data_IF_393361324997
#
_entry.id   IF_393361324997
#
_cell.length_a   1.000
_cell.length_b   1.000
_cell.length_c   1.000
_cell.angle_alpha   90.00
_cell.angle_beta   90.00
_cell.angle_gamma   90.00
#
_symmetry.space_group_name_H-M   'P 1'
#
loop_
_entity.id
_entity.type
_entity.pdbx_description
1 polymer ?
#
# COMPACT_ATOMS: atom_id res chain seq x y z
N UNK A 1 -8.96 -15.84 -12.24
CA UNK A 1 -9.16 -14.51 -12.08
C UNK A 1 -8.57 -13.26 -13.35
N UNK A 2 -9.54 -11.80 -13.13
CA UNK A 2 -9.03 -10.97 -14.10
C UNK A 2 -7.77 -10.34 -13.54
N UNK A 3 -6.78 -10.08 -14.27
CA UNK A 3 -5.21 -9.15 -13.54
C UNK A 3 -5.97 -7.47 -13.68
N UNK A 4 -5.33 -7.24 -12.70
CA UNK A 4 -5.95 -5.41 -12.12
C UNK A 4 -4.46 -4.93 -13.18
N UNK A 5 -3.59 -5.49 -12.48
CA UNK A 5 -2.46 -5.18 -12.81
C UNK A 5 -1.74 -5.70 -13.11
N UNK A 6 -1.01 -5.81 -14.28
CA UNK A 6 0.12 -6.89 -15.09
C UNK A 6 1.27 -5.86 -15.17
N UNK A 7 2.79 -6.50 -14.52
CA UNK A 7 4.28 -6.30 -14.79
C UNK A 7 4.32 -7.19 -15.70
N UNK A 8 5.46 -6.93 -16.83
CA UNK A 8 5.65 -8.24 -17.83
C UNK A 8 7.08 -7.43 -17.88
N UNK A 9 8.00 -7.85 -17.65
CA UNK A 9 9.63 -7.50 -18.28
C UNK A 9 9.98 -6.16 -17.71
N UNK A 10 9.75 -5.86 -16.53
CA UNK A 10 9.75 -4.19 -16.28
C UNK A 10 10.77 -3.58 -15.73
N UNK A 11 11.41 -2.91 -16.44
CA UNK A 11 13.23 -2.42 -16.12
C UNK A 11 12.89 -0.97 -15.37
N UNK A 12 14.12 -0.44 -14.97
CA UNK A 12 14.27 0.64 -14.23
C UNK A 12 16.00 1.10 -14.04
N UNK A 13 16.14 2.38 -14.70
CA UNK A 13 17.62 2.98 -14.10
C UNK A 13 17.64 4.32 -13.91
N UNK A 14 18.63 4.77 -13.07
CA UNK A 14 18.37 5.97 -12.77
C UNK A 14 20.33 6.09 -13.19
N UNK A 15 20.27 7.46 -13.39
CA UNK A 15 22.00 7.63 -13.86
C UNK A 15 22.53 6.53 -14.44
N UNK A 16 21.89 5.73 -15.17
CA UNK A 16 23.13 4.84 -15.62
C UNK A 16 23.00 3.04 -15.22
N UNK A 17 22.68 3.07 -13.08
CA UNK A 17 22.40 2.15 -12.65
C UNK A 17 21.36 1.91 -12.59
N UNK A 18 21.27 0.02 -12.88
CA UNK A 18 19.80 -0.61 -12.97
C UNK A 18 19.23 -0.74 -11.57
N UNK A 19 18.01 -0.52 -11.19
CA UNK A 19 17.75 -0.27 -9.93
C UNK A 19 16.52 -1.22 -10.01
N UNK A 20 16.17 -1.78 -11.45
CA UNK A 20 14.52 -2.98 -11.29
C UNK A 20 15.36 -3.91 -12.31
N UNK A 21 15.09 -4.96 -13.07
CA UNK A 21 15.17 -5.94 -14.15
C UNK A 21 14.40 -6.97 -13.80
N UNK A 22 13.39 -6.84 -15.39
CA UNK A 22 12.70 -8.04 -15.57
C UNK A 22 11.56 -8.24 -14.45
N UNK A 23 11.06 -7.24 -13.89
CA UNK A 23 9.97 -7.58 -12.86
C UNK A 23 8.70 -8.07 -13.90
N UNK A 24 8.04 -8.73 -13.07
CA UNK A 24 7.20 -9.70 -13.84
C UNK A 24 6.15 -10.12 -12.75
N UNK A 25 4.65 -9.63 -12.75
CA UNK A 25 3.68 -10.35 -11.40
C UNK A 25 2.39 -9.78 -12.30
N UNK A 26 1.29 -10.36 -11.84
CA UNK A 26 0.19 -10.26 -12.35
C UNK A 26 -0.76 -10.37 -10.92
N UNK A 27 -1.17 -9.18 -10.73
CA UNK A 27 -2.22 -8.64 -9.15
C UNK A 27 -3.61 -8.55 -9.69
N UNK A 28 -4.26 -9.64 -8.91
CA UNK A 28 -5.92 -9.44 -9.37
C UNK A 28 -6.44 -8.86 -8.59
N UNK A 29 -7.96 -8.46 -9.65
CA UNK A 29 -8.56 -7.76 -8.05
C UNK A 29 -9.20 -8.28 -6.77
N UNK A 30 -9.48 -7.43 -5.75
CA UNK A 30 -9.49 -7.72 -4.47
C UNK A 30 -8.72 -8.15 -4.29
N UNK A 31 -7.34 -8.02 -4.07
CA UNK A 31 -6.44 -8.90 -3.66
C UNK A 31 -5.70 -8.18 -2.64
N UNK A 32 -4.89 -8.25 -1.24
CA UNK A 32 -4.06 -7.66 -1.06
C UNK A 32 -2.45 -8.80 -0.87
N UNK A 33 -2.00 -7.69 -1.75
CA UNK A 33 -0.29 -7.64 -2.06
C UNK A 33 0.87 -7.43 -1.49
N UNK A 34 1.76 -7.89 -0.80
CA UNK A 34 3.07 -7.01 -0.06
C UNK A 34 4.13 -7.29 -1.36
N UNK A 35 5.32 -6.17 -1.07
CA UNK A 35 6.32 -6.22 -2.06
C UNK A 35 6.90 -5.93 -0.78
N UNK A 36 8.16 -7.69 -0.51
CA UNK A 36 8.89 -7.95 0.88
C UNK A 36 10.64 -8.06 -0.15
N UNK A 37 11.49 -7.21 0.42
CA UNK A 37 12.63 -7.44 0.18
C UNK A 37 13.85 -6.18 1.13
N UNK A 38 15.14 -6.58 0.62
CA UNK A 38 16.61 -5.77 1.17
C UNK A 38 15.79 -4.01 1.23
N UNK A 39 16.52 -3.36 2.06
CA UNK A 39 16.44 -1.94 1.82
C UNK A 39 17.59 -1.39 0.73
N UNK A 40 16.67 -0.59 -0.09
CA UNK A 40 17.18 0.25 -1.34
C UNK A 40 17.32 -1.20 -2.71
N UNK A 41 17.13 -2.20 -2.93
CA UNK A 41 16.54 -3.12 -3.53
C UNK A 41 15.37 -2.36 -4.70
N UNK A 42 14.24 -1.55 -4.28
CA UNK A 42 14.06 -0.86 -5.40
C UNK A 42 12.11 -1.26 -5.70
N UNK A 43 11.68 -1.78 -4.13
CA UNK A 43 10.42 -1.80 -3.64
C UNK A 43 9.64 -0.32 -3.98
N UNK A 44 10.21 0.87 -3.44
CA UNK A 44 9.34 1.93 -3.54
C UNK A 44 9.59 2.44 -5.24
N UNK A 45 10.48 2.39 -5.90
CA UNK A 45 10.51 2.70 -7.39
C UNK A 45 9.47 1.61 -8.18
N UNK A 46 9.18 0.83 -7.67
CA UNK A 46 8.66 -0.97 -8.53
C UNK A 46 6.96 -0.18 -8.25
N UNK A 47 6.70 0.50 -7.18
CA UNK A 47 5.51 1.12 -6.96
C UNK A 47 5.09 2.47 -7.26
N UNK A 48 6.23 3.06 -7.36
CA UNK A 48 5.85 4.35 -8.31
C UNK A 48 5.84 4.41 -9.25
N UNK A 49 6.69 3.41 -9.70
CA UNK A 49 6.27 2.74 -11.75
C UNK A 49 4.66 2.31 -11.98
N UNK A 50 4.18 1.29 -11.09
CA UNK A 50 2.84 0.64 -11.37
C UNK A 50 1.81 2.36 -11.08
N UNK A 51 2.43 3.00 -10.19
CA UNK A 51 1.24 4.08 -10.27
C UNK A 51 1.39 5.45 -11.14
N UNK A 52 2.79 5.23 -12.58
CA UNK A 52 2.12 6.29 -13.24
C UNK A 52 3.17 7.32 -13.16
N UNK A 53 3.85 7.75 -11.35
CA UNK A 53 4.72 8.58 -11.15
C UNK A 53 5.68 8.80 -11.51
N UNK A 54 7.00 7.40 -12.42
CA UNK A 54 8.02 7.78 -12.86
C UNK A 54 8.03 6.11 -13.98
N UNK A 55 8.26 6.99 -15.53
CA UNK A 55 8.03 6.11 -16.64
C UNK A 55 9.16 4.88 -15.85
N UNK A 56 8.73 3.91 -16.88
CA UNK A 56 9.49 2.24 -16.61
C UNK A 56 10.63 2.89 -18.09
N UNK A 57 11.47 1.46 -18.71
CA UNK A 57 12.27 2.36 -19.30
C UNK A 57 12.14 0.46 -20.44
N UNK A 58 12.11 -0.82 -19.61
CA UNK A 58 11.97 -1.73 -20.22
C UNK A 58 10.91 -2.26 -19.84
N UNK A 59 10.03 -3.82 -20.79
CA UNK A 59 8.80 -4.05 -20.39
C UNK A 59 7.88 -3.39 -20.74
N UNK A 60 6.65 -4.16 -19.89
CA UNK A 60 5.37 -2.94 -20.13
C UNK A 60 4.63 -3.32 -18.48
N UNK A 61 3.64 -2.41 -18.33
CA UNK A 61 2.66 -2.33 -16.97
C UNK A 61 1.21 -1.78 -17.38
N UNK A 62 0.40 -2.44 -17.01
CA UNK A 62 -0.78 -2.26 -17.26
C UNK A 62 -1.21 -1.83 -16.15
N UNK A 63 -2.95 -1.70 -16.16
CA UNK A 63 -4.02 -1.53 -15.01
C UNK A 63 -5.27 -1.56 -15.80
N UNK A 64 -5.88 -2.05 -15.66
CA UNK A 64 -6.87 -2.51 -16.46
C UNK A 64 -7.61 -3.02 -17.89
N UNK A 65 -6.03 -3.47 -18.20
CA UNK A 65 -5.10 -3.80 -20.00
C UNK A 65 -5.08 -2.48 -20.38
N UNK A 66 -4.90 -1.40 -20.09
CA UNK A 66 -4.33 -0.72 -20.73
C UNK A 66 -3.26 -0.02 -19.85
N UNK A 67 -1.73 0.59 -20.62
CA UNK A 67 -0.63 0.40 -20.63
C UNK A 67 -0.53 1.89 -19.46
N UNK A 68 0.16 1.73 -18.08
CA UNK A 68 0.43 3.05 -17.49
C UNK A 68 1.55 3.73 -18.16
N UNK A 69 0.83 5.03 -18.49
CA UNK A 69 1.81 5.99 -19.00
C UNK A 69 1.95 7.04 -18.22
N UNK A 70 0.77 7.72 -17.30
CA UNK A 70 0.43 8.39 -16.61
C UNK A 70 -0.40 8.43 -15.20
N UNK A 71 0.03 8.86 -13.66
CA UNK A 71 -1.14 8.74 -13.13
C UNK A 71 -2.36 8.78 -13.60
N UNK A 72 -3.59 7.92 -12.29
CA UNK A 72 -4.73 7.71 -12.78
C UNK A 72 -5.74 7.90 -11.62
N UNK A 73 -6.51 8.57 -11.29
CA UNK A 73 -7.57 8.52 -9.86
C UNK A 73 -8.05 7.29 -9.64
N UNK A 74 -7.83 6.20 -10.41
CA UNK A 74 -8.13 4.71 -9.73
C UNK A 74 -7.22 4.28 -8.88
N UNK A 75 -5.99 4.70 -8.80
CA UNK A 75 -5.03 4.00 -8.22
C UNK A 75 -5.14 5.13 -6.79
N UNK A 76 -5.07 5.07 -5.60
CA UNK A 76 -5.00 5.85 -4.42
C UNK A 76 -3.41 5.42 -4.17
N UNK A 77 -1.86 6.80 -3.32
CA UNK A 77 -0.87 6.52 -3.11
C UNK A 77 -1.17 7.17 -1.86
N UNK A 78 0.13 6.05 -1.12
CA UNK A 78 0.11 6.38 0.39
C UNK A 78 1.47 6.46 0.37
N UNK A 79 2.58 7.54 0.66
CA UNK A 79 3.54 7.78 0.85
C UNK A 79 4.10 7.38 1.93
N UNK A 80 5.76 7.34 2.77
CA UNK A 80 6.02 6.66 3.57
C UNK A 80 6.13 7.67 4.61
N UNK A 81 6.34 8.94 4.22
CA UNK A 81 6.18 10.30 4.78
C UNK A 81 4.15 10.46 4.56
N UNK A 82 3.68 11.00 5.53
CA UNK A 82 2.30 11.30 5.33
C UNK A 82 1.79 12.61 4.36
N UNK A 83 2.65 13.85 4.51
CA UNK A 83 2.47 14.56 3.04
C UNK A 83 1.25 15.20 3.33
N UNK A 84 0.83 15.44 4.77
CA UNK A 84 -0.15 16.49 4.74
C UNK A 84 0.08 18.02 4.62
N UNK A 85 -0.35 18.62 4.29
CA UNK A 85 0.30 20.30 3.84
C UNK A 85 -0.66 20.83 5.14
N UNK A 86 0.60 21.10 5.83
CA UNK A 86 0.25 21.84 7.40
C UNK A 86 -0.47 22.53 7.88
N UNK A 87 -1.09 23.71 6.78
CA UNK A 87 -1.76 24.75 6.51
C UNK A 87 -3.39 24.22 6.36
N UNK A 88 -3.52 23.14 5.83
CA UNK A 88 -4.86 22.64 6.32
C UNK A 88 -5.37 21.93 7.35
N UNK A 89 -6.53 21.68 7.47
CA UNK A 89 -6.80 20.92 8.93
C UNK A 89 -7.39 19.37 8.14
N UNK A 90 -7.88 18.60 9.34
CA UNK A 90 -8.05 17.39 8.39
C UNK A 90 -9.13 17.49 7.27
N UNK A 91 -10.26 17.73 7.61
CA UNK A 91 -11.45 17.37 6.30
C UNK A 91 -10.67 18.35 5.29
N UNK A 92 -9.61 19.22 5.28
CA UNK A 92 -9.46 19.59 3.84
C UNK A 92 -8.37 19.17 3.06
N UNK A 93 -7.41 18.18 4.47
CA UNK A 93 -6.07 17.26 3.65
C UNK A 93 -6.99 15.88 3.05
N UNK A 94 -8.17 15.45 3.52
CA UNK A 94 -8.62 14.54 3.44
C UNK A 94 -9.41 14.46 1.98
N UNK A 95 -10.03 15.79 1.90
CA UNK A 95 -10.50 16.21 0.68
C UNK A 95 -9.88 16.66 -0.55
N UNK A 96 -8.25 16.78 -0.21
CA UNK A 96 -7.37 17.78 -1.35
C UNK A 96 -7.49 17.22 -2.64
N UNK A 97 -7.56 15.50 -2.26
CA UNK A 97 -7.34 15.19 -3.85
C UNK A 97 -8.60 14.84 -4.37
N UNK A 98 -9.93 14.86 -3.96
CA UNK A 98 -11.15 15.58 -4.50
C UNK A 98 -11.45 16.38 -5.25
N UNK A 99 -11.17 17.88 -4.33
CA UNK A 99 -11.42 19.35 -4.66
C UNK A 99 -9.86 19.89 -5.73
N UNK A 100 -9.25 18.81 -6.01
CA UNK A 100 -8.14 19.09 -7.34
C UNK A 100 -8.91 18.73 -8.43
N UNK A 101 -9.93 16.97 -8.47
CA UNK A 101 -10.06 16.60 -9.57
C UNK A 101 -11.39 17.00 -10.08
N UNK A 102 -11.64 17.67 -11.13
CA UNK A 102 -13.58 18.29 -11.83
C UNK A 102 -14.19 17.32 -11.72
N UNK A 103 -13.51 15.76 -12.13
CA UNK A 103 -14.26 14.98 -12.36
C UNK A 103 -14.43 14.00 -11.29
N UNK A 104 -13.83 14.11 -9.94
CA UNK A 104 -14.22 13.04 -8.98
C UNK A 104 -15.41 14.49 -7.78
N UNK A 105 -16.36 13.53 -7.78
CA UNK A 105 -17.56 13.50 -6.76
C UNK A 105 -17.08 13.84 -5.74
N UNK A 106 -17.58 15.08 -5.01
CA UNK A 106 -17.35 15.41 -3.61
C UNK A 106 -18.21 14.77 -2.57
N UNK A 107 -17.60 13.84 -1.84
CA UNK A 107 -18.36 12.48 -1.25
C UNK A 107 -19.44 14.04 0.08
N UNK A 108 -20.65 13.45 -0.22
CA UNK A 108 -21.72 14.12 0.94
C UNK A 108 -21.44 14.01 2.05
N UNK A 109 -22.26 14.68 2.80
CA UNK A 109 -21.54 14.70 4.77
C UNK A 109 -21.94 13.66 5.09
N UNK A 110 -22.39 12.60 5.05
CA UNK A 110 -22.91 11.30 5.68
C UNK A 110 -21.66 10.04 4.97
N UNK A 111 -21.20 10.72 3.47
CA UNK A 111 -20.20 9.26 3.09
C UNK A 111 -18.95 10.00 4.11
N UNK A 112 -18.50 11.14 4.08
CA UNK A 112 -17.63 11.78 4.60
C UNK A 112 -17.28 11.99 5.75
N UNK A 113 -18.52 12.05 7.17
CA UNK A 113 -18.69 11.38 8.49
C UNK A 113 -18.41 9.83 8.56
N UNK A 114 -18.67 8.92 7.48
CA UNK A 114 -18.62 7.10 7.43
C UNK A 114 -16.82 7.07 7.17
N UNK A 115 -16.39 8.67 6.35
CA UNK A 115 -15.17 7.88 6.19
C UNK A 115 -14.36 8.16 7.26
N UNK A 116 -14.66 9.39 8.08
CA UNK A 116 -13.61 9.92 9.39
C UNK A 116 -14.06 9.20 10.74
N UNK A 117 -15.23 8.41 10.81
CA UNK A 117 -15.45 7.11 11.63
C UNK A 117 -14.62 6.21 11.00
N UNK A 118 -14.05 5.56 10.44
CA UNK A 118 -13.82 4.30 9.75
C UNK A 118 -12.28 4.52 10.06
N UNK A 119 -11.57 5.60 9.98
CA UNK A 119 -10.33 6.30 10.00
C UNK A 119 -10.44 6.61 11.46
N UNK A 120 -11.35 6.68 12.31
CA UNK A 120 -11.03 6.78 14.00
C UNK A 120 -10.58 8.42 13.54
N UNK A 121 -11.07 9.03 13.43
CA UNK A 121 -10.33 10.67 13.26
C UNK A 121 -12.38 11.61 13.85
N UNK A 122 -13.00 10.96 14.46
CA UNK A 122 -14.46 11.70 14.96
C UNK A 122 -13.98 12.66 15.99
N UNK A 123 -14.54 13.84 15.63
CA UNK A 123 -13.79 14.92 16.40
C UNK A 123 -12.36 15.67 16.48
N UNK A 124 -11.79 15.12 15.21
CA UNK A 124 -10.48 16.03 14.60
C UNK A 124 -10.43 16.58 13.53
N UNK A 125 -11.48 16.50 12.94
CA UNK A 125 -11.69 17.15 11.27
C UNK A 125 -11.30 18.84 11.24
N UNK A 126 -11.26 19.13 12.28
CA UNK A 126 -10.79 20.80 12.17
C UNK A 126 -9.82 20.75 12.80
N UNK A 127 -9.28 19.68 12.77
CA UNK A 127 -7.62 20.08 13.38
C UNK A 127 -6.74 20.02 12.79
N UNK A 128 -5.56 20.87 12.88
CA UNK A 128 -4.31 20.75 12.06
C UNK A 128 -3.37 19.98 12.36
N UNK A 129 -2.52 19.30 11.19
CA UNK A 129 -1.47 18.14 11.35
C UNK A 129 -0.51 18.54 12.50
N UNK A 130 0.11 19.66 12.85
CA UNK A 130 0.53 19.65 14.38
C UNK A 130 0.02 19.47 15.47
N UNK A 131 -1.31 19.27 15.62
CA UNK A 131 -2.29 18.95 16.88
C UNK A 131 -2.09 17.43 16.95
N UNK A 132 -2.09 17.05 15.43
CA UNK A 132 -2.05 15.13 15.15
C UNK A 132 -1.12 14.36 16.27
N UNK A 133 -1.15 13.03 16.35
CA UNK A 133 -0.30 12.55 16.78
C UNK A 133 0.55 11.77 15.27
N UNK A 134 1.36 11.15 15.36
CA UNK A 134 2.01 10.27 14.36
C UNK A 134 0.98 9.20 13.47
N UNK A 135 0.76 8.10 14.55
CA UNK A 135 -0.82 7.72 13.92
C UNK A 135 -1.87 8.03 13.63
N UNK A 136 -2.21 9.41 14.07
CA UNK A 136 -3.26 10.30 13.24
C UNK A 136 -3.46 10.36 12.02
N UNK A 137 -1.69 11.04 11.85
CA UNK A 137 -1.27 12.04 10.97
C UNK A 137 -0.94 11.19 9.33
N UNK A 138 -0.84 9.38 9.79
CA UNK A 138 -0.97 8.32 8.84
C UNK A 138 -2.60 8.17 8.56
N UNK A 139 -3.28 8.02 9.53
CA UNK A 139 -4.86 8.06 9.02
C UNK A 139 -5.40 8.78 8.31
N UNK A 140 -4.73 10.01 8.55
CA UNK A 140 -5.30 11.19 7.56
C UNK A 140 -4.99 10.98 5.81
N UNK A 141 -3.41 10.65 5.65
CA UNK A 141 -3.06 9.99 4.45
C UNK A 141 -3.34 9.15 3.70
N UNK A 142 -4.09 7.74 4.37
CA UNK A 142 -4.58 6.94 4.01
C UNK A 142 -6.18 7.85 3.51
N UNK A 143 -7.00 8.04 4.40
CA UNK A 143 -7.97 9.19 3.95
C UNK A 143 -8.24 9.31 2.68
N UNK A 144 -6.88 10.50 2.81
CA UNK A 144 -6.61 11.07 1.88
C UNK A 144 -6.34 10.31 0.13
N UNK A 145 -6.12 9.05 0.14
CA UNK A 145 -6.11 8.10 -0.72
C UNK A 145 -7.24 7.41 -0.91
N UNK A 146 -7.54 7.12 -0.18
CA UNK A 146 -9.10 6.86 -0.07
C UNK A 146 -10.36 7.86 -0.30
N UNK A 147 -10.48 8.84 -0.33
CA UNK A 147 -11.38 9.64 0.07
C UNK A 147 -11.89 10.39 -2.17
N UNK A 148 -11.02 9.39 -2.73
CA UNK A 148 -10.98 9.65 -3.99
C UNK A 148 -12.00 8.50 -4.82
N UNK A 149 -12.48 7.38 -4.08
CA UNK A 149 -12.79 5.82 -4.25
C UNK A 149 -12.02 5.14 -5.38
N UNK A 150 -10.61 4.71 -5.06
CA UNK A 150 -10.02 4.37 -5.76
C UNK A 150 -9.88 2.91 -5.93
N UNK A 151 -9.61 1.86 -6.78
CA UNK A 151 -9.80 0.48 -7.13
C UNK A 151 -9.00 0.28 -6.63
N UNK A 152 -7.39 0.94 -6.52
CA UNK A 152 -6.08 0.26 -5.98
C UNK A 152 -5.78 1.11 -5.13
N UNK A 153 -4.94 0.54 -3.82
CA UNK A 153 -4.22 1.61 -3.39
C UNK A 153 -3.26 0.92 -3.26
N UNK A 154 -1.86 2.01 -2.92
CA UNK A 154 -0.38 2.02 -3.42
C UNK A 154 -0.19 2.20 -1.84
N UNK A 155 0.46 1.50 -1.28
CA UNK A 155 0.93 1.86 0.23
C UNK A 155 2.71 1.67 0.13
N UNK A 156 3.36 3.08 0.56
CA UNK A 156 4.79 2.66 0.34
C UNK A 156 5.24 3.01 2.19
N UNK A 157 6.11 1.53 3.04
CA UNK A 157 5.92 1.55 3.81
C UNK A 157 5.24 2.24 5.22
N UNK A 158 3.69 2.57 4.80
CA UNK A 158 2.96 3.84 5.11
C UNK A 158 2.87 3.95 7.24
N UNK A 159 3.66 2.66 7.70
CA UNK A 159 3.66 2.46 9.34
C UNK A 159 5.19 2.19 9.13
N UNK A 160 6.36 2.11 8.69
CA UNK A 160 7.66 2.33 9.03
C UNK A 160 8.16 2.93 10.26
N UNK A 161 7.94 4.14 10.21
CA UNK A 161 8.17 5.10 11.19
C UNK A 161 7.75 4.95 12.63
N UNK A 162 6.60 4.23 12.85
CA UNK A 162 6.03 3.75 14.02
C UNK A 162 6.74 2.87 14.97
N UNK A 163 6.31 3.04 16.13
CA UNK A 163 5.96 1.91 17.35
C UNK A 163 5.75 0.54 16.82
N UNK A 164 5.53 -0.48 17.37
CA UNK A 164 5.26 -1.56 17.36
C UNK A 164 3.37 -1.95 18.03
N UNK A 165 2.85 -1.34 18.64
CA UNK A 165 2.28 -1.21 19.06
C UNK A 165 1.24 -0.17 18.52
N UNK A 166 1.99 0.74 18.04
CA UNK A 166 0.83 1.83 17.02
C UNK A 166 1.00 1.05 15.62
N UNK A 167 1.80 0.74 15.12
CA UNK A 167 2.03 -0.38 14.08
C UNK A 167 1.06 -1.30 13.97
N UNK A 168 0.71 -2.04 15.06
CA UNK A 168 -0.28 -3.46 15.06
C UNK A 168 -2.07 -3.02 14.81
N UNK A 169 -2.17 -1.40 16.47
CA UNK A 169 -3.55 -0.75 15.59
C UNK A 169 -3.59 -0.60 14.34
N UNK A 170 -2.80 0.18 13.65
CA UNK A 170 -3.24 0.60 12.32
C UNK A 170 -3.05 -0.47 11.43
N UNK A 171 -2.39 -1.34 11.73
CA UNK A 171 -2.75 -2.91 10.64
C UNK A 171 -4.16 -3.17 11.06
N UNK A 172 -4.74 -3.22 12.24
CA UNK A 172 -5.60 -3.77 12.71
C UNK A 172 -7.01 -2.69 11.47
N UNK A 173 -6.95 -1.70 11.50
CA UNK A 173 -7.47 -0.27 10.74
C UNK A 173 -7.25 -0.59 9.74
N UNK A 174 -6.26 -0.63 8.94
CA UNK A 174 -6.21 -0.92 7.41
C UNK A 174 -6.73 -2.19 7.28
N UNK A 175 -6.86 -3.21 8.07
CA UNK A 175 -7.46 -4.70 7.22
C UNK A 175 -9.01 -4.30 7.88
N UNK A 176 -9.48 -3.86 8.53
CA UNK A 176 -10.71 -3.48 8.40
C UNK A 176 -11.73 -2.73 7.45
N UNK A 177 -11.06 -1.75 7.54
CA UNK A 177 -11.67 -0.48 6.10
C UNK A 177 -11.13 -1.60 4.39
N UNK A 178 -9.96 -2.65 4.56
CA UNK A 178 -9.92 -3.84 3.32
C UNK A 178 -10.98 -4.38 3.36
N UNK A 179 -11.04 -4.90 4.28
CA UNK A 179 -12.39 -6.00 4.48
C UNK A 179 -13.84 -5.56 4.27
N UNK A 180 -14.24 -4.45 4.46
CA UNK A 180 -15.26 -3.61 4.12
C UNK A 180 -15.46 -3.23 2.15
N UNK A 181 -14.72 -2.64 2.05
CA UNK A 181 -14.23 -2.15 0.59
C UNK A 181 -14.06 -3.42 -0.85
N UNK A 182 -13.00 -4.24 0.16
CA UNK A 182 -12.24 -5.44 -1.06
C UNK A 182 -11.43 -4.53 -2.08
N UNK A 183 -10.92 -3.42 -1.84
CA UNK A 183 -10.25 -2.50 -2.88
C UNK A 183 -8.99 -4.44 -3.26
N UNK A 184 -8.27 -3.64 -4.07
CA UNK A 184 -6.92 -3.92 -4.69
C UNK A 184 -6.07 -3.23 -3.62
N UNK A 185 -4.75 -3.75 -2.68
CA UNK A 185 -3.97 -3.38 -1.92
C UNK A 185 -2.59 -3.74 -2.41
N UNK A 186 -1.59 -3.11 -2.65
CA UNK A 186 -0.48 -3.14 -2.97
C UNK A 186 0.75 -2.64 -1.64
N UNK A 187 1.31 -3.08 -0.77
CA UNK A 187 1.69 -2.97 0.66
C UNK A 187 3.37 -3.24 0.24
N UNK A 188 3.90 -2.23 0.27
CA UNK A 188 5.28 -2.22 0.47
C UNK A 188 5.67 -2.15 1.85
N UNK A 189 6.67 -3.38 2.23
CA UNK A 189 7.03 -3.02 3.97
C UNK A 189 8.29 -4.02 3.90
N UNK A 190 9.08 -3.32 4.76
CA UNK A 190 10.29 -4.54 5.51
C UNK A 190 9.80 -5.44 6.77
N UNK A 191 8.74 -5.25 6.65
CA UNK A 191 8.11 -6.29 7.65
C UNK A 191 7.54 -7.47 7.86
N UNK A 192 8.38 -9.01 7.52
CA UNK A 192 8.02 -10.28 7.30
C UNK A 192 6.52 -10.63 8.00
N UNK A 193 6.31 -10.11 9.54
CA UNK A 193 5.06 -10.13 10.22
C UNK A 193 4.18 -9.45 10.00
N UNK A 194 4.23 -8.42 9.78
CA UNK A 194 3.28 -7.40 8.52
C UNK A 194 2.94 -7.89 7.46
N UNK A 195 3.21 -8.33 6.47
CA UNK A 195 3.02 -8.95 5.26
C UNK A 195 2.02 -10.02 5.48
N UNK A 196 3.24 -11.08 6.28
CA UNK A 196 2.09 -12.29 6.51
C UNK A 196 1.06 -11.85 7.12
N UNK A 197 0.79 -11.04 8.10
CA UNK A 197 -0.58 -10.76 8.86
C UNK A 197 -1.75 -10.19 7.95
N UNK A 198 -1.42 -8.93 7.20
CA UNK A 198 -2.29 -8.41 5.91
C UNK A 198 -2.36 -9.20 4.88
N UNK A 199 -1.66 -9.93 4.27
CA UNK A 199 -1.48 -10.08 2.36
C UNK A 199 -1.91 -11.61 1.98
N UNK A 200 -2.67 -11.79 1.19
CA UNK A 200 -3.16 -12.69 0.39
C UNK A 200 -1.69 -13.21 -0.17
N UNK A 201 -0.90 -12.62 -0.93
CA UNK A 201 0.46 -13.04 -1.55
C UNK A 201 1.58 -11.74 -1.24
N UNK A 202 2.67 -12.53 -0.80
CA UNK A 202 3.95 -11.77 -0.68
C UNK A 202 5.02 -12.32 -2.07
N UNK A 203 5.10 -10.90 -2.50
CA UNK A 203 5.87 -10.97 -3.92
C UNK A 203 7.33 -10.36 -3.07
N UNK A 204 8.54 -11.45 -3.18
CA UNK A 204 9.53 -11.48 -2.79
C UNK A 204 10.79 -10.87 -3.74
N UNK A 205 11.31 -9.29 -3.18
CA UNK A 205 12.83 -9.37 -4.55
C UNK A 205 13.95 -9.62 -4.25
N UNK A 206 14.71 -9.70 -4.89
CA UNK A 206 16.09 -9.41 -5.04
C UNK A 206 16.85 -8.41 -4.52
N UNK A 207 18.01 -8.57 -3.77
CA UNK A 207 18.75 -7.10 -4.01
C UNK A 207 19.01 -6.89 -5.35
N UNK A 208 19.38 -5.73 -5.64
CA UNK A 208 19.60 -4.44 -6.19
C UNK A 208 20.63 -5.25 -7.53
N UNK A 209 20.49 -5.31 -8.82
CA UNK A 209 19.04 -5.02 -9.11
C UNK A 209 17.96 -5.70 -9.35
N UNK A 210 16.38 -5.50 -8.61
CA UNK A 210 15.59 -5.68 -8.07
C UNK A 210 14.48 -6.40 -9.32
N UNK A 211 14.45 -7.66 -9.16
CA UNK A 211 13.62 -8.68 -9.52
C UNK A 211 12.66 -9.38 -8.68
N UNK A 212 11.56 -10.02 -9.00
CA UNK A 212 10.93 -11.08 -8.14
C UNK A 212 11.26 -12.33 -8.28
N UNK A 213 12.07 -12.32 -7.05
CA UNK A 213 11.99 -14.27 -7.19
C UNK A 213 11.62 -15.09 -6.56
N UNK A 214 10.53 -14.79 -5.77
CA UNK A 214 9.47 -15.73 -5.51
C UNK A 214 8.07 -14.83 -5.13
N UNK A 215 7.00 -15.65 -5.22
CA UNK A 215 5.73 -15.42 -5.31
C UNK A 215 5.23 -16.37 -4.19
N UNK A 216 4.45 -16.13 -3.03
CA UNK A 216 4.28 -16.43 -2.22
C UNK A 216 2.28 -16.53 -1.77
N UNK A 217 1.99 -17.18 -1.59
CA UNK A 217 0.75 -17.51 -1.23
C UNK A 217 0.52 -17.53 0.32
N UNK A 218 -0.47 -17.04 0.64
CA UNK A 218 -0.54 -16.74 2.21
C UNK A 218 -1.95 -17.40 2.50
N UNK A 219 -2.31 -18.84 2.75
CA UNK A 219 -3.38 -19.39 3.11
C UNK A 219 -3.98 -19.45 4.49
N UNK A 220 -3.55 -18.66 5.08
CA UNK A 220 -4.35 -17.79 6.57
C UNK A 220 -5.85 -17.99 6.21
N UNK A 221 -6.61 -18.43 7.47
CA UNK A 221 -8.24 -17.72 7.62
C UNK A 221 -8.27 -15.91 7.44
N UNK A 222 -9.31 -15.81 6.96
CA UNK A 222 -9.75 -14.70 7.56
C UNK A 222 -11.09 -14.62 7.94
N UNK A 223 -11.89 -13.43 8.85
CA UNK A 223 -10.83 -12.37 8.64
C UNK A 223 -9.58 -12.54 9.87
N UNK A 224 -8.30 -12.23 9.90
CA UNK A 224 -7.31 -11.86 10.61
C UNK A 224 -7.79 -10.89 11.47
N UNK A 225 -6.87 -11.39 12.88
CA UNK A 225 -6.79 -10.80 14.20
C UNK A 225 -5.49 -11.01 14.43
N UNK A 226 -4.67 -9.34 14.51
CA UNK A 226 -3.11 -9.58 15.54
C UNK A 226 -2.57 -11.15 16.16
N UNK A 227 -3.50 -11.18 17.18
CA UNK A 227 -3.60 -12.44 18.11
C UNK A 227 -3.65 -13.44 17.98
N UNK A 228 -4.88 -13.72 17.47
CA UNK A 228 -5.27 -15.22 17.29
C UNK A 228 -4.59 -15.97 16.10
N UNK A 229 -4.36 -14.74 14.76
CA UNK A 229 -3.66 -14.95 13.56
C UNK A 229 -2.46 -15.48 13.91
N UNK A 230 -1.79 -14.89 14.89
CA UNK A 230 0.04 -14.61 15.18
C UNK A 230 -0.21 -16.01 15.67
N UNK A 231 -1.07 -16.69 16.84
CA UNK A 231 -1.08 -18.27 17.16
C UNK A 231 -1.35 -19.12 16.23
N UNK A 232 -1.75 -19.20 14.82
CA UNK A 232 -1.62 -20.06 14.45
C UNK A 232 -0.29 -20.81 13.69
N UNK A 233 0.31 -22.00 13.84
CA UNK A 233 1.06 -22.55 13.52
C UNK A 233 1.68 -22.13 11.68
N UNK A 234 0.33 -22.15 11.04
CA UNK A 234 1.02 -21.40 10.07
C UNK A 234 2.01 -20.28 9.47
N UNK A 235 1.16 -18.83 10.36
CA UNK A 235 1.74 -18.58 10.67
C UNK A 235 3.58 -17.86 10.94
N UNK A 236 4.06 -18.38 11.47
CA UNK A 236 5.32 -19.29 12.49
C UNK A 236 6.11 -19.68 11.11
N UNK A 237 5.46 -20.41 10.24
CA UNK A 237 6.04 -21.15 9.04
C UNK A 237 6.07 -20.14 7.68
N UNK A 238 5.18 -19.29 8.06
CA UNK A 238 5.13 -18.03 6.92
C UNK A 238 6.78 -17.16 7.11
N UNK A 239 6.61 -17.08 8.10
CA UNK A 239 7.52 -16.49 8.94
C UNK A 239 9.14 -16.77 8.69
N UNK A 240 9.06 -17.89 8.96
CA UNK A 240 10.26 -18.86 8.77
C UNK A 240 10.62 -18.92 7.04
N UNK A 241 9.78 -19.08 6.61
CA UNK A 241 10.12 -19.13 5.16
C UNK A 241 10.26 -18.00 4.16
N UNK A 242 9.95 -16.52 4.52
CA UNK A 242 9.98 -15.62 4.30
C UNK A 242 11.39 -15.16 4.62
N UNK A 243 11.94 -15.13 6.16
CA UNK A 243 13.13 -15.10 6.31
C UNK A 243 14.05 -15.48 5.21
N UNK A 244 13.98 -16.92 5.79
CA UNK A 244 15.23 -17.79 4.85
C UNK A 244 14.97 -17.09 3.41
N UNK A 245 14.29 -16.35 2.32
CA UNK A 245 13.45 -16.16 1.21
C UNK A 245 14.71 -14.56 1.42
N UNK A 246 14.79 -14.02 2.51
CA UNK A 246 15.17 -12.99 2.50
C UNK A 246 16.82 -12.54 3.27
N UNK A 247 17.51 -13.69 3.50
CA UNK A 247 18.94 -14.03 3.67
C UNK A 247 18.85 -13.35 5.37
N UNK A 248 17.82 -13.45 6.24
CA UNK A 248 17.61 -13.29 7.08
C UNK A 248 17.81 -14.67 8.24
N UNK A 249 18.52 -15.05 8.65
CA UNK A 249 19.03 -16.41 9.57
C UNK A 249 18.78 -16.25 11.01
#
# INVERSE_FOLDING_TARGET
MKSVISLSGAGKRFDGRQVLQGVSAEIGASEFVSILGPSGCGKSTLLRLIAGLVPFEDGSIRFGGAEVTEPTAEMGFVFQTSNLLPWLNVRDNLLLGVDLDPQTQRPDEAEFAALVETLGLTGFEASYPSQLSGGMRHRVAIGQALARGPKVLLMDEPFGALDALTRDRLNMELLRIWQRDRKTVLLVTHSISEAVLLSDRVLVMSERPGTIIEDVRIDLPRPRDPSTTREDPAFGDYVVRLSKLMGVS
#
